data_IF_042425145964
#
_entry.id   IF_042425145964
#
_cell.length_a   1.000
_cell.length_b   1.000
_cell.length_c   1.000
_cell.angle_alpha   90.00
_cell.angle_beta   90.00
_cell.angle_gamma   90.00
#
_symmetry.space_group_name_H-M   'P 1'
#
loop_
_entity.id
_entity.type
_entity.pdbx_description
1 polymer ?
#
# COMPACT_ATOMS: atom_id res chain seq x y z
N UNK A 1 -27.83 -5.02 2.61
CA UNK A 1 -26.44 -4.69 3.12
C UNK A 1 -25.80 -3.80 1.69
N UNK A 2 -25.20 -3.46 2.19
CA UNK A 2 -24.29 -2.27 0.85
C UNK A 2 -23.67 -3.68 0.16
N UNK A 3 -22.99 -3.11 -0.56
CA UNK A 3 -21.82 -4.27 -1.43
C UNK A 3 -20.39 -3.62 -0.90
N UNK A 4 -19.62 -4.79 -0.36
CA UNK A 4 -18.13 -4.20 0.50
C UNK A 4 -17.09 -4.74 -0.02
N UNK A 5 -15.98 -4.43 -0.06
CA UNK A 5 -14.57 -5.14 -0.82
C UNK A 5 -13.66 -4.57 -0.11
N UNK A 6 -12.56 -5.50 0.39
CA UNK A 6 -11.51 -5.21 1.20
C UNK A 6 -10.66 -4.75 -0.02
N UNK A 7 -10.52 -3.45 0.15
CA UNK A 7 -9.51 -2.74 -1.08
C UNK A 7 -7.66 -2.70 -0.26
N UNK A 8 -7.04 -2.99 -0.95
CA UNK A 8 -5.54 -3.51 -0.48
C UNK A 8 -4.76 -2.21 -1.07
N UNK A 9 -3.78 -1.37 -0.66
CA UNK A 9 -3.03 -0.61 -0.97
C UNK A 9 -1.43 -1.28 -0.48
N UNK A 10 -0.53 -1.28 -1.59
CA UNK A 10 0.86 -1.64 -1.07
C UNK A 10 1.60 -1.05 -1.76
N UNK A 11 2.03 -0.03 -0.62
CA UNK A 11 2.55 1.43 -0.60
C UNK A 11 4.37 0.92 0.06
N UNK A 12 5.36 1.32 -1.71
CA UNK A 12 6.68 1.34 -1.50
C UNK A 12 7.47 2.62 -1.28
N UNK A 13 7.20 3.67 -1.08
CA UNK A 13 6.83 5.07 -0.67
C UNK A 13 6.50 5.26 0.43
N UNK A 14 7.19 4.68 1.64
CA UNK A 14 6.22 4.77 2.78
C UNK A 14 6.81 6.53 3.39
N UNK A 15 7.15 7.70 3.16
CA UNK A 15 7.34 8.46 3.24
C UNK A 15 5.79 9.32 2.50
N UNK A 16 4.79 8.64 1.78
CA UNK A 16 3.68 9.39 1.87
C UNK A 16 2.44 8.81 2.31
N UNK A 17 2.86 7.88 3.33
CA UNK A 17 2.32 6.83 3.78
C UNK A 17 0.72 8.10 5.05
N UNK A 18 1.31 9.06 5.68
CA UNK A 18 1.00 9.72 6.49
C UNK A 18 -0.29 10.77 5.49
N UNK A 19 0.46 11.33 4.51
CA UNK A 19 -0.72 12.20 3.39
C UNK A 19 -1.60 11.50 3.03
N UNK A 20 -1.08 9.75 2.80
CA UNK A 20 -1.82 9.08 2.27
C UNK A 20 -3.37 8.96 2.93
N UNK A 21 -3.02 7.94 4.24
CA UNK A 21 -3.71 8.47 5.61
C UNK A 21 -4.85 9.29 5.74
N UNK A 22 -4.57 10.57 5.88
CA UNK A 22 -5.28 11.94 5.96
C UNK A 22 -5.84 12.15 4.94
N UNK A 23 -5.18 11.88 3.70
CA UNK A 23 -6.19 11.98 2.41
C UNK A 23 -7.40 11.14 2.32
N UNK A 24 -7.27 9.36 2.61
CA UNK A 24 -8.45 8.47 2.58
C UNK A 24 -8.94 8.96 3.43
N UNK A 25 -8.77 9.30 4.59
CA UNK A 25 -9.73 9.74 5.83
C UNK A 25 -10.45 10.87 5.65
N UNK A 26 -10.32 12.05 4.69
CA UNK A 26 -10.70 13.18 4.77
C UNK A 26 -12.16 13.06 3.61
N UNK A 27 -11.54 12.41 2.45
CA UNK A 27 -12.34 12.15 1.72
C UNK A 27 -13.04 10.67 1.17
N UNK A 28 -12.43 9.29 1.35
CA UNK A 28 -13.34 8.13 1.60
C UNK A 28 -14.11 7.81 3.27
N UNK A 29 -13.63 8.61 4.18
CA UNK A 29 -14.16 8.57 5.08
C UNK A 29 -13.83 6.70 5.64
N UNK A 30 -13.27 6.10 5.31
CA UNK A 30 -13.41 4.50 5.97
C UNK A 30 -12.04 4.16 6.82
N UNK A 31 -12.27 3.62 7.61
CA UNK A 31 -11.07 2.94 9.17
C UNK A 31 -10.06 2.50 7.82
N UNK A 32 -8.78 2.30 7.92
CA UNK A 32 -7.88 1.46 7.16
C UNK A 32 -7.12 0.53 8.49
N UNK A 33 -6.17 -0.39 8.47
CA UNK A 33 -4.97 -1.13 9.25
C UNK A 33 -3.68 -0.84 8.21
N UNK A 34 -2.66 -0.36 9.04
CA UNK A 34 -1.50 -0.65 8.19
C UNK A 34 -0.67 -1.96 8.79
N UNK A 35 -0.37 -2.55 8.11
CA UNK A 35 0.72 -3.68 8.19
C UNK A 35 2.43 -3.34 7.84
N UNK A 36 3.29 -3.79 8.51
CA UNK A 36 4.45 -3.77 8.00
C UNK A 36 4.51 -5.08 6.65
N UNK A 37 5.58 -4.50 5.51
CA UNK A 37 5.60 -5.67 4.72
C UNK A 37 6.81 -5.36 3.87
N UNK A 38 7.57 -6.08 3.06
CA UNK A 38 8.64 -6.56 2.20
C UNK A 38 8.09 -7.08 1.04
N UNK A 39 9.07 -6.25 -0.27
CA UNK A 39 8.76 -7.32 -1.41
C UNK A 39 9.68 -7.85 -1.61
N UNK A 40 9.02 -8.74 -2.53
CA UNK A 40 9.87 -9.40 -2.89
C UNK A 40 11.48 -9.59 -3.76
N UNK A 41 11.20 -8.27 -4.56
CA UNK A 41 12.71 -8.15 -4.86
C UNK A 41 13.97 -7.67 -3.74
N UNK A 42 13.30 -6.82 -2.75
CA UNK A 42 13.59 -6.48 -1.34
C UNK A 42 14.07 -7.92 -1.10
N UNK A 43 13.51 -8.45 -0.39
CA UNK A 43 13.12 -9.68 0.84
C UNK A 43 14.63 -10.83 -0.24
N UNK A 44 14.75 -10.39 -1.69
CA UNK A 44 15.90 -11.47 -1.90
C UNK A 44 17.26 -10.71 -2.22
N UNK A 45 17.35 -9.56 -2.50
CA UNK A 45 18.34 -8.72 -2.28
C UNK A 45 18.87 -8.91 -0.90
N UNK A 46 18.41 -8.80 0.13
CA UNK A 46 18.85 -9.20 1.44
C UNK A 46 19.38 -10.52 1.58
N UNK A 47 18.81 -11.63 1.22
CA UNK A 47 19.48 -12.84 0.92
C UNK A 47 20.69 -13.21 -0.43
N UNK A 48 20.20 -12.47 -1.33
CA UNK A 48 21.97 -12.16 -2.07
C UNK A 48 23.17 -11.34 -1.29
N UNK A 49 22.81 -10.10 -0.20
CA UNK A 49 23.95 -9.71 0.08
C UNK A 49 24.56 -10.67 0.79
N UNK A 50 23.99 -11.25 1.53
CA UNK A 50 25.06 -12.67 2.54
C UNK A 50 25.79 -13.30 1.64
N UNK A 51 25.90 -13.13 0.32
CA UNK A 51 27.10 -13.42 -0.75
C UNK A 51 27.67 -12.79 -1.43
N UNK A 52 27.18 -11.61 -1.92
CA UNK A 52 28.34 -10.54 -2.46
C UNK A 52 28.57 -9.46 -1.76
N UNK A 53 30.24 -9.46 -1.23
CA UNK A 53 30.75 -8.28 -0.26
C UNK A 53 31.35 -7.83 -1.59
N UNK A 54 31.26 -6.37 -1.57
CA UNK A 54 32.48 -5.28 -1.93
C UNK A 54 32.04 -4.12 -2.71
N UNK A 55 31.48 -3.96 -3.72
CA UNK A 55 31.59 -3.15 -4.64
C UNK A 55 30.52 -2.51 -5.03
N UNK A 56 29.00 -2.45 -5.10
CA UNK A 56 28.40 -2.16 -5.77
C UNK A 56 27.06 -1.74 -4.48
N UNK A 57 27.25 -1.85 -3.44
CA UNK A 57 26.34 -1.56 -1.86
C UNK A 57 25.46 -0.07 -2.17
N UNK A 58 26.33 0.58 -2.68
CA UNK A 58 25.42 2.10 -2.43
C UNK A 58 24.45 2.43 -3.32
N UNK A 59 24.40 1.72 -4.58
CA UNK A 59 23.72 1.99 -5.69
C UNK A 59 22.23 1.02 -5.86
N UNK A 60 21.88 0.51 -5.01
CA UNK A 60 20.77 -1.00 -4.82
C UNK A 60 20.39 -0.61 -3.61
N UNK A 61 21.00 -0.37 -2.61
CA UNK A 61 20.14 -0.14 -1.44
C UNK A 61 19.34 1.55 -0.94
N UNK A 62 18.38 1.41 -2.20
CA UNK A 62 17.17 2.51 -1.26
C UNK A 62 17.00 2.17 -0.02
N UNK A 63 17.12 3.17 1.00
CA UNK A 63 17.09 3.11 2.38
C UNK A 63 15.64 2.45 2.67
N UNK A 64 14.70 2.66 2.31
CA UNK A 64 13.50 1.89 2.41
C UNK A 64 13.54 0.24 2.37
N UNK A 65 13.74 -0.17 3.52
CA UNK A 65 13.58 -1.41 4.24
C UNK A 65 12.36 -2.17 3.94
N UNK A 66 11.57 -1.74 3.95
CA UNK A 66 9.81 -1.91 4.74
C UNK A 66 9.13 -1.04 3.70
N UNK A 67 8.01 -2.04 2.84
CA UNK A 67 6.87 -1.55 2.59
C UNK A 67 5.78 -1.32 3.82
N UNK A 68 4.52 -0.77 3.19
CA UNK A 68 3.58 -0.75 4.30
C UNK A 68 2.21 -1.01 3.17
N UNK A 69 1.53 -1.81 3.49
CA UNK A 69 0.01 -2.62 3.22
C UNK A 69 -0.98 -1.98 3.97
N UNK A 70 -1.69 -1.19 3.56
CA UNK A 70 -2.98 -0.89 4.05
C UNK A 70 -3.92 -1.53 3.50
N UNK A 71 -5.13 -2.03 4.52
CA UNK A 71 -6.44 -2.48 4.45
C UNK A 71 -7.46 -1.63 4.85
N UNK A 72 -8.39 -1.75 4.01
CA UNK A 72 -9.97 -0.93 4.38
C UNK A 72 -11.18 -1.50 3.44
N UNK A 73 -11.66 -1.93 4.29
CA UNK A 73 -12.94 -2.38 4.22
C UNK A 73 -14.28 -1.10 3.77
N UNK A 74 -14.08 -1.01 2.32
CA UNK A 74 -14.94 -0.11 1.86
C UNK A 74 -16.59 -0.59 1.09
N UNK A 75 -17.06 0.57 1.26
CA UNK A 75 -18.28 -0.04 -0.03
C UNK A 75 -17.96 0.18 -0.93
N UNK A 76 -18.59 -0.56 -2.10
CA UNK A 76 -18.00 -1.04 -3.66
C UNK A 76 -18.39 0.17 -4.33
N UNK A 77 -19.63 1.36 -4.26
CA UNK A 77 -19.92 2.77 -5.03
C UNK A 77 -18.45 3.72 -4.66
N UNK A 78 -17.41 3.14 -3.21
CA UNK A 78 -16.83 4.58 -2.97
C UNK A 78 -15.83 3.61 -3.61
N UNK A 79 -15.29 2.46 -4.93
CA UNK A 79 -14.03 2.29 -5.17
C UNK A 79 -13.75 3.61 -6.06
N UNK A 80 -14.58 3.99 -6.74
CA UNK A 80 -13.62 4.70 -7.13
C UNK A 80 -12.88 5.85 -6.87
N UNK A 81 -13.57 6.71 -6.10
CA UNK A 81 -13.36 8.00 -5.02
C UNK A 81 -11.90 7.48 -4.00
N UNK A 82 -12.04 6.15 -3.77
CA UNK A 82 -10.80 5.50 -3.14
C UNK A 82 -9.69 4.91 -4.26
N UNK A 83 -9.75 5.10 -5.55
CA UNK A 83 -9.10 4.75 -6.54
C UNK A 83 -8.03 6.15 -6.82
N UNK A 84 -8.82 7.03 -6.78
CA UNK A 84 -8.53 8.48 -7.09
C UNK A 84 -8.01 9.27 -6.02
N UNK A 85 -8.12 8.89 -5.28
CA UNK A 85 -7.54 9.46 -3.81
C UNK A 85 -5.98 8.96 -3.63
N UNK A 86 -5.68 7.67 -3.93
CA UNK A 86 -4.04 7.26 -3.37
C UNK A 86 -4.15 7.23 -4.86
N UNK A 87 -4.37 7.53 -6.18
CA UNK A 87 -3.81 7.69 -7.31
C UNK A 87 -2.67 9.63 -7.39
N UNK A 88 -3.79 10.34 -6.64
CA UNK A 88 -3.60 11.57 -6.33
C UNK A 88 -2.35 12.08 -5.50
N UNK A 89 -2.58 10.85 -4.35
CA UNK A 89 -1.26 11.15 -3.37
C UNK A 89 0.02 10.36 -4.13
N UNK A 90 -0.36 9.25 -4.58
CA UNK A 90 1.29 9.02 -5.62
C UNK A 90 1.57 9.03 -6.44
N UNK A 91 1.27 10.33 -7.15
CA UNK A 91 0.93 11.06 -8.19
C UNK A 91 1.66 10.45 -9.52
N UNK A 92 2.52 9.23 -9.83
CA UNK A 92 2.08 8.40 -11.40
C UNK A 92 2.29 7.22 -10.43
N UNK A 93 1.17 6.21 -10.35
CA UNK A 93 1.31 5.22 -10.29
C UNK A 93 1.61 4.22 -11.08
N UNK A 94 2.04 4.75 -12.41
CA UNK A 94 2.37 4.14 -13.44
C UNK A 94 4.03 3.77 -13.68
N UNK A 95 4.71 4.56 -12.54
CA UNK A 95 6.26 4.25 -12.67
C UNK A 95 6.56 2.75 -11.78
N UNK A 96 7.78 2.45 -11.88
CA UNK A 96 8.23 1.40 -11.15
C UNK A 96 8.31 2.25 -9.43
N UNK A 97 8.06 1.08 -8.36
CA UNK A 97 8.17 1.45 -7.19
C UNK A 97 7.61 2.60 -6.25
N UNK A 98 6.59 2.49 -6.92
CA UNK A 98 5.28 4.10 -6.56
C UNK A 98 4.14 2.80 -5.98
N UNK A 99 4.30 1.71 -5.46
CA UNK A 99 3.30 0.73 -5.40
C UNK A 99 2.17 0.21 -6.23
N UNK A 100 1.20 -0.55 -5.42
CA UNK A 100 -0.15 -1.38 -6.19
C UNK A 100 -1.32 -0.71 -5.46
N UNK A 101 -2.37 -0.86 -6.18
CA UNK A 101 -3.89 -1.04 -4.77
C UNK A 101 -4.37 -2.45 -5.81
N UNK A 102 -5.21 -3.03 -4.90
CA UNK A 102 -5.93 -3.87 -5.75
C UNK A 102 -7.62 -4.32 -4.80
N UNK A 103 -8.31 -4.71 -5.04
CA UNK A 103 -9.59 -4.82 -4.27
C UNK A 103 -10.08 -6.73 -4.27
N UNK A 104 -10.01 -7.38 -3.49
CA UNK A 104 -10.96 -8.57 -3.15
C UNK A 104 -12.43 -8.50 -2.70
N UNK A 105 -13.15 -9.65 -3.33
CA UNK A 105 -14.85 -9.64 -2.27
C UNK A 105 -14.53 -9.79 -0.73
N UNK A 106 -15.50 -9.21 -0.05
CA UNK A 106 -15.31 -9.76 1.10
C UNK A 106 -17.08 -10.29 1.56
N UNK A 107 -16.93 -12.05 2.01
CA UNK A 107 -17.87 -12.52 2.14
C UNK A 107 -18.82 -12.28 3.53
N UNK A 108 -18.07 -11.47 4.75
CA UNK A 108 -18.68 -11.28 5.22
C UNK A 108 -17.61 -10.17 6.47
N UNK A 109 -18.52 -9.18 7.02
CA UNK A 109 -17.43 -8.46 8.13
C UNK A 109 -18.35 -8.51 9.26
N UNK A 110 -17.47 -8.19 10.13
CA UNK A 110 -18.52 -7.56 11.43
C UNK A 110 -17.68 -6.44 11.98
N UNK A 111 -18.18 -5.49 13.28
CA UNK A 111 -17.26 -4.81 13.83
C UNK A 111 -16.59 -3.54 13.06
N UNK A 112 -17.26 -3.31 11.92
CA UNK A 112 -16.91 -1.94 10.72
C UNK A 112 -17.82 -0.92 11.26
N UNK A 113 -17.70 0.08 11.66
CA UNK A 113 -18.39 1.44 11.70
C UNK A 113 -19.00 1.61 10.20
N UNK A 114 -19.99 1.88 10.50
CA UNK A 114 -21.01 2.54 9.19
C UNK A 114 -20.92 3.98 9.13
#
# INVERSE_FOLDING_TARGET
>A
MEKKVLFIIVLNQTELLDELLLKFNDEVGQAATVIDSVGMAQHLSQLYEAKIFSTIKPLILSDHTENKTIYSVIPEKDMDLARETVKEVLRNIKKPDTGIMFAVPVLFQEGIRD
#
